data_IF_874081146020
#
_entry.id   IF_874081146020
#
_cell.length_a   1.000
_cell.length_b   1.000
_cell.length_c   1.000
_cell.angle_alpha   90.00
_cell.angle_beta   90.00
_cell.angle_gamma   90.00
#
_symmetry.space_group_name_H-M   'P 1'
#
loop_
_entity.id
_entity.type
_entity.pdbx_description
1 polymer ?
#
# COMPACT_ATOMS: atom_id res chain seq x y z
N UNK A 1 3.24 13.86 -9.59
CA UNK A 1 3.27 12.75 -9.58
C UNK A 1 2.30 12.43 -10.88
N UNK A 2 2.92 11.65 -11.76
CA UNK A 2 1.78 11.10 -12.74
C UNK A 2 1.03 9.86 -11.77
N UNK A 3 -0.53 10.21 -12.02
CA UNK A 3 -1.55 8.39 -12.25
C UNK A 3 -0.94 7.35 -12.97
N UNK A 4 -1.45 6.08 -12.58
CA UNK A 4 -1.42 5.45 -13.54
C UNK A 4 -2.21 5.39 -14.64
N UNK A 5 -3.13 6.17 -14.56
CA UNK A 5 -3.76 6.32 -15.85
C UNK A 5 -2.93 7.41 -16.47
N UNK A 6 -2.17 8.33 -16.51
CA UNK A 6 -1.35 9.38 -16.98
C UNK A 6 -0.29 9.10 -17.82
N UNK A 7 0.20 7.80 -16.79
CA UNK A 7 1.43 6.87 -17.41
C UNK A 7 1.13 6.24 -18.17
N UNK A 8 0.11 5.42 -18.50
CA UNK A 8 -0.63 4.89 -19.34
C UNK A 8 -0.69 5.46 -20.73
N UNK A 9 -0.98 6.95 -20.89
CA UNK A 9 -1.09 8.35 -21.76
C UNK A 9 0.53 8.30 -22.08
N UNK A 10 1.53 8.17 -21.67
CA UNK A 10 2.83 8.78 -21.75
C UNK A 10 3.74 7.28 -22.41
N UNK A 11 2.76 5.96 -22.04
CA UNK A 11 3.43 4.93 -22.85
C UNK A 11 2.72 4.98 -24.33
N UNK A 12 1.46 5.51 -24.19
CA UNK A 12 0.81 5.52 -25.32
C UNK A 12 1.04 6.63 -26.66
N UNK A 13 1.74 7.69 -25.87
CA UNK A 13 1.93 8.61 -27.07
C UNK A 13 3.68 8.03 -27.41
N UNK A 14 4.32 7.63 -26.56
CA UNK A 14 5.49 6.75 -26.89
C UNK A 14 5.33 5.80 -28.42
N UNK A 15 4.48 5.11 -28.19
CA UNK A 15 3.85 3.71 -28.64
C UNK A 15 3.50 4.21 -30.01
N UNK A 16 3.02 5.53 -29.84
CA UNK A 16 1.95 5.66 -31.27
C UNK A 16 1.48 7.17 -30.75
N UNK A 17 3.14 7.71 -31.92
CA UNK A 17 3.34 9.28 -31.42
C UNK A 17 2.40 10.20 -32.44
N UNK A 18 1.88 9.91 -33.74
CA UNK A 18 1.22 10.44 -34.66
C UNK A 18 -0.15 9.67 -35.14
N UNK A 19 -0.35 8.71 -34.37
CA UNK A 19 -1.98 7.76 -34.26
C UNK A 19 -2.63 8.08 -33.53
N UNK A 20 -3.57 9.04 -33.13
CA UNK A 20 -4.57 8.96 -32.26
C UNK A 20 -5.62 7.76 -32.55
N UNK A 21 -5.86 7.41 -33.22
CA UNK A 21 -6.53 6.25 -33.64
C UNK A 21 -6.05 4.80 -33.11
N UNK A 22 -4.95 4.81 -32.82
CA UNK A 22 -4.43 3.38 -32.48
C UNK A 22 -4.66 3.75 -30.90
N UNK A 23 -3.96 4.91 -30.59
CA UNK A 23 -4.34 5.14 -29.10
C UNK A 23 -5.88 4.90 -28.31
N UNK A 24 -6.74 5.09 -29.26
CA UNK A 24 -8.22 5.37 -28.32
C UNK A 24 -8.39 3.84 -28.41
N UNK A 25 -8.04 2.83 -29.37
CA UNK A 25 -8.22 1.23 -29.79
C UNK A 25 -7.33 0.24 -29.29
N UNK A 26 -6.23 1.30 -28.11
CA UNK A 26 -5.48 0.22 -27.73
C UNK A 26 -5.85 0.10 -26.49
N UNK A 27 -6.65 -1.26 -25.55
CA UNK A 27 -7.08 -1.56 -24.62
C UNK A 27 -6.47 -2.17 -23.43
N UNK A 28 -5.13 -2.02 -23.73
CA UNK A 28 -4.07 -2.66 -22.43
C UNK A 28 -4.01 -1.68 -21.84
N UNK A 29 -3.39 -2.86 -20.25
CA UNK A 29 -3.16 -1.92 -19.54
C UNK A 29 -1.84 -1.56 -19.33
N UNK A 30 -1.56 -0.87 -18.06
CA UNK A 30 -0.15 -0.09 -18.42
C UNK A 30 1.28 -0.91 -18.24
N UNK A 31 0.66 -2.66 -17.55
CA UNK A 31 1.69 -3.36 -17.50
C UNK A 31 2.28 -4.27 -18.50
N UNK A 32 1.26 -4.21 -19.54
CA UNK A 32 1.24 -4.52 -20.95
C UNK A 32 1.73 -3.64 -21.99
N UNK A 33 1.44 -2.27 -21.97
CA UNK A 33 2.01 -1.40 -22.31
C UNK A 33 3.62 -1.08 -22.21
N UNK A 34 3.89 -1.26 -20.71
CA UNK A 34 5.28 -1.22 -20.70
C UNK A 34 6.21 -1.83 -21.20
N UNK A 35 5.52 -3.21 -21.27
CA UNK A 35 6.30 -4.62 -22.25
C UNK A 35 6.61 -4.27 -23.67
N UNK A 36 5.51 -3.90 -24.07
CA UNK A 36 5.74 -2.63 -25.11
C UNK A 36 6.66 -2.27 -25.75
N UNK A 37 6.94 -1.46 -24.37
CA UNK A 37 8.18 0.03 -24.78
C UNK A 37 9.11 -0.85 -24.58
N UNK A 38 9.15 -1.62 -23.39
CA UNK A 38 10.42 -2.13 -23.57
C UNK A 38 11.05 -3.46 -24.92
N UNK A 39 10.04 -3.84 -25.10
CA UNK A 39 10.26 -4.95 -26.20
C UNK A 39 10.87 -4.05 -27.47
N UNK A 40 10.00 -2.49 -27.63
CA UNK A 40 10.23 -1.97 -29.18
C UNK A 40 11.59 -0.77 -28.86
N UNK A 41 11.45 -0.04 -27.41
CA UNK A 41 12.85 0.78 -26.93
C UNK A 41 13.84 0.32 -26.56
N UNK A 42 13.59 -0.83 -25.83
CA UNK A 42 14.33 -1.37 -24.97
C UNK A 42 14.31 -1.03 -23.46
N UNK A 43 14.76 -1.78 -22.17
CA UNK A 43 14.80 -1.57 -21.33
C UNK A 43 15.18 -0.06 -20.15
N UNK A 44 16.40 0.34 -20.82
CA UNK A 44 17.32 1.57 -20.88
C UNK A 44 15.82 2.48 -20.96
N UNK A 45 15.10 2.75 -22.04
CA UNK A 45 13.86 3.53 -22.42
C UNK A 45 12.93 3.64 -21.23
N UNK A 46 12.73 2.54 -21.07
CA UNK A 46 11.34 2.25 -20.57
C UNK A 46 11.68 3.11 -19.25
N UNK A 47 13.06 2.20 -18.29
CA UNK A 47 13.41 3.64 -17.06
C UNK A 47 13.78 4.94 -17.18
N UNK A 48 14.14 5.65 -18.19
CA UNK A 48 14.52 6.86 -18.38
C UNK A 48 12.54 7.50 -18.23
N UNK A 49 11.87 6.92 -19.31
CA UNK A 49 10.33 7.41 -19.19
C UNK A 49 9.37 7.29 -17.86
N UNK A 50 10.07 6.09 -17.01
CA UNK A 50 9.58 6.17 -15.40
C UNK A 50 9.89 7.32 -14.83
N UNK A 51 11.48 7.59 -14.59
CA UNK A 51 12.30 8.62 -13.99
C UNK A 51 11.40 10.04 -14.38
N UNK A 52 11.14 10.07 -15.96
CA UNK A 52 10.94 11.76 -16.44
C UNK A 52 9.10 11.57 -15.91
N UNK A 53 8.52 10.60 -15.55
CA UNK A 53 7.03 11.01 -15.95
C UNK A 53 6.86 11.03 -14.31
N UNK A 54 7.77 10.72 -13.45
CA UNK A 54 7.69 10.66 -11.59
C UNK A 54 8.89 11.39 -11.19
N UNK A 55 8.60 12.82 -11.63
CA UNK A 55 10.08 13.16 -10.76
C UNK A 55 9.99 13.34 -9.44
N UNK A 56 10.52 12.29 -9.02
CA UNK A 56 10.87 12.23 -7.40
C UNK A 56 11.15 13.20 -6.58
N UNK A 57 12.68 13.72 -7.47
CA UNK A 57 13.13 15.01 -6.61
C UNK A 57 12.77 16.14 -6.74
N UNK A 58 11.75 16.40 -7.29
CA UNK A 58 11.11 17.84 -7.15
C UNK A 58 9.97 18.03 -6.60
N UNK A 59 9.35 16.54 -5.50
CA UNK A 59 8.06 16.40 -5.40
C UNK A 59 8.40 16.17 -3.89
N UNK A 60 8.11 17.12 -2.78
CA UNK A 60 7.92 17.14 -1.32
C UNK A 60 6.93 16.17 -0.59
N UNK A 61 7.17 15.30 0.42
CA UNK A 61 6.23 14.19 0.81
C UNK A 61 5.29 15.04 1.37
N UNK A 62 4.07 14.87 0.80
CA UNK A 62 2.20 15.35 1.91
C UNK A 62 2.33 15.54 3.17
N UNK A 63 1.04 16.25 3.42
CA UNK A 63 0.98 15.98 5.01
C UNK A 63 0.65 14.05 5.11
N UNK A 64 -0.30 13.71 4.09
CA UNK A 64 -0.60 12.26 4.27
C UNK A 64 0.34 10.90 4.39
N UNK A 65 1.70 11.68 4.15
CA UNK A 65 3.26 10.85 3.87
C UNK A 65 3.85 10.65 5.29
N UNK A 66 3.47 12.34 5.84
CA UNK A 66 3.83 12.41 7.15
C UNK A 66 3.27 11.71 8.27
N UNK A 67 2.01 11.58 8.12
CA UNK A 67 1.00 10.84 9.27
C UNK A 67 1.09 9.65 9.11
N UNK A 68 1.31 8.92 7.94
CA UNK A 68 1.12 7.32 8.01
C UNK A 68 2.68 7.27 8.62
N UNK A 69 3.84 7.92 8.67
CA UNK A 69 5.14 7.42 9.07
C UNK A 69 5.39 7.75 10.62
N UNK A 70 3.89 8.37 10.99
CA UNK A 70 4.11 8.74 12.73
C UNK A 70 3.40 7.72 13.06
N UNK A 71 2.75 6.83 12.37
CA UNK A 71 1.92 5.81 13.03
C UNK A 71 3.27 4.90 13.61
N UNK A 72 2.68 3.53 14.63
CA UNK A 72 3.78 2.56 14.71
C UNK A 72 3.46 1.45 14.19
N UNK A 73 3.75 1.36 13.11
CA UNK A 73 3.84 0.33 11.83
C UNK A 73 5.00 -0.77 12.45
N UNK A 74 4.99 -1.67 12.46
CA UNK A 74 5.69 -3.01 12.24
C UNK A 74 7.15 -2.75 10.98
N UNK A 75 6.33 -2.49 10.02
CA UNK A 75 6.61 -2.54 8.38
C UNK A 75 5.79 -2.19 7.55
N UNK A 76 6.76 -1.19 6.55
CA UNK A 76 5.53 -0.47 5.36
C UNK A 76 6.14 -1.18 4.32
N UNK A 77 5.11 -1.84 3.37
CA UNK A 77 5.90 -2.84 2.00
C UNK A 77 5.15 -1.68 1.38
N UNK A 78 6.11 -0.73 -0.06
CA UNK A 78 5.66 -0.18 -0.78
C UNK A 78 6.09 -0.78 -2.20
N UNK A 79 5.24 -0.71 -3.74
CA UNK A 79 5.45 -1.16 -4.54
C UNK A 79 5.79 0.26 -5.34
N UNK A 80 5.46 1.37 -4.71
CA UNK A 80 6.24 2.51 -5.47
C UNK A 80 7.49 2.65 -5.57
N UNK A 81 8.20 3.33 -6.95
CA UNK A 81 9.54 3.85 -7.13
C UNK A 81 9.85 5.19 -6.04
N UNK A 82 8.84 6.17 -6.10
CA UNK A 82 9.03 7.33 -5.38
C UNK A 82 9.60 6.80 -3.89
N UNK A 83 10.11 8.41 -3.82
CA UNK A 83 11.01 7.92 -2.16
C UNK A 83 10.44 9.10 -0.88
N UNK A 84 8.87 9.18 -1.65
CA UNK A 84 8.05 10.50 -0.48
C UNK A 84 7.76 9.46 0.64
N UNK A 85 7.82 8.73 1.08
CA UNK A 85 7.21 8.06 2.46
C UNK A 85 9.00 7.80 3.10
N UNK A 86 9.61 7.49 2.36
CA UNK A 86 11.47 7.28 3.02
C UNK A 86 11.32 8.87 3.60
N UNK A 87 11.59 9.71 2.53
CA UNK A 87 11.55 11.64 2.95
C UNK A 87 11.20 11.71 3.96
N UNK A 88 9.35 11.51 4.04
CA UNK A 88 8.79 11.63 5.00
C UNK A 88 9.31 11.05 6.67
N UNK A 89 9.84 9.84 6.51
CA UNK A 89 10.17 9.04 7.92
C UNK A 89 11.56 9.42 8.27
N UNK A 90 12.42 10.24 7.48
CA UNK A 90 13.65 10.93 7.56
C UNK A 90 13.02 12.11 8.59
N UNK A 91 11.84 12.67 8.63
CA UNK A 91 11.76 13.66 9.23
C UNK A 91 10.54 13.40 10.62
N UNK A 92 10.41 11.83 11.05
CA UNK A 92 10.19 11.52 12.35
C UNK A 92 10.72 10.98 13.29
N UNK A 93 10.93 10.76 14.31
CA UNK A 93 11.88 9.84 15.20
C UNK A 93 11.44 8.53 15.25
N UNK A 94 10.56 7.50 14.62
CA UNK A 94 10.28 6.06 14.63
C UNK A 94 10.85 5.39 14.11
N UNK A 95 12.08 5.86 13.29
CA UNK A 95 13.27 5.25 13.09
C UNK A 95 13.42 4.25 11.95
N UNK A 96 12.50 4.37 11.10
CA UNK A 96 12.18 3.43 9.93
C UNK A 96 13.90 3.17 9.31
N UNK A 97 13.95 1.94 9.07
CA UNK A 97 14.61 1.22 8.20
C UNK A 97 14.70 1.05 6.82
N UNK A 98 15.25 1.55 5.37
CA UNK A 98 15.19 1.63 4.53
C UNK A 98 15.71 0.22 4.04
N UNK A 99 14.65 -0.67 3.20
CA UNK A 99 15.10 -1.99 3.01
C UNK A 99 14.60 -2.37 1.20
N UNK A 100 15.63 -2.43 0.25
CA UNK A 100 16.09 -2.31 -0.74
C UNK A 100 16.21 -3.78 -1.69
N UNK A 101 16.87 -4.38 -0.84
CA UNK A 101 17.48 -5.76 -1.44
C UNK A 101 17.88 -6.85 -0.51
N UNK A 102 18.18 -7.89 -0.53
CA UNK A 102 18.29 -8.85 0.11
C UNK A 102 19.59 -8.61 1.69
N UNK A 103 20.52 -7.58 1.07
CA UNK A 103 21.90 -7.56 1.80
C UNK A 103 20.97 -6.44 3.21
N UNK A 104 20.05 -5.55 2.71
CA UNK A 104 19.40 -4.43 3.33
C UNK A 104 18.29 -5.20 4.35
N UNK A 105 17.74 -6.47 3.98
CA UNK A 105 16.92 -7.24 4.59
C UNK A 105 17.19 -8.02 5.77
N UNK A 106 18.59 -8.53 5.45
CA UNK A 106 19.47 -9.08 6.87
C UNK A 106 19.49 -8.95 7.70
N UNK A 107 19.75 -7.63 7.66
CA UNK A 107 20.68 -6.29 8.67
C UNK A 107 19.66 -5.65 8.98
N UNK A 108 18.62 -4.81 8.81
CA UNK A 108 17.55 -4.19 9.36
C UNK A 108 16.45 -4.59 10.09
N UNK A 109 16.70 -4.22 11.37
CA UNK A 109 15.45 -4.46 11.85
C UNK A 109 14.26 -3.68 11.71
N UNK A 110 13.05 -3.95 12.53
CA UNK A 110 11.85 -3.38 12.07
C UNK A 110 12.29 -2.47 13.31
N UNK A 111 11.25 -1.15 12.84
CA UNK A 111 10.51 -0.92 12.03
C UNK A 111 10.82 -0.91 10.97
N UNK A 112 10.81 -1.10 9.45
CA UNK A 112 11.20 -0.96 7.91
C UNK A 112 9.72 0.07 7.18
N UNK A 113 10.63 -0.04 5.81
CA UNK A 113 10.11 0.72 5.21
C UNK A 113 10.90 -0.40 3.27
N UNK A 114 9.70 -1.26 3.23
CA UNK A 114 10.52 -2.28 2.52
C UNK A 114 9.74 -1.93 0.87
N UNK A 115 11.07 -1.70 0.20
CA UNK A 115 10.56 -1.32 -1.37
C UNK A 115 10.64 -2.79 -2.56
N UNK A 116 9.53 -2.50 -2.73
CA UNK A 116 9.77 -4.26 -3.25
C UNK A 116 9.79 -4.59 -4.65
N UNK A 117 9.59 -2.99 -5.88
CA UNK A 117 9.55 -2.86 -7.14
C UNK A 117 10.75 -1.76 -7.63
N UNK A 118 12.01 -2.01 -6.62
CA UNK A 118 12.92 -1.18 -6.99
C UNK A 118 12.50 0.48 -6.19
N UNK A 119 13.49 1.53 -6.52
CA UNK A 119 13.56 2.81 -5.48
C UNK A 119 13.96 3.58 -6.47
N UNK A 120 13.28 4.76 -7.03
CA UNK A 120 14.30 5.73 -7.78
C UNK A 120 15.52 6.94 -6.82
N UNK A 121 16.66 6.98 -7.28
CA UNK A 121 16.72 7.07 -8.82
C UNK A 121 17.89 6.24 -9.25
N UNK A 122 17.72 4.82 -8.70
CA UNK A 122 19.41 4.09 -8.80
C UNK A 122 18.78 2.35 -8.55
N UNK A 123 17.82 2.52 -7.75
CA UNK A 123 17.82 1.03 -7.27
C UNK A 123 16.96 0.48 -7.65
N UNK A 124 17.43 -0.20 -8.76
CA UNK A 124 16.85 -0.94 -10.03
C UNK A 124 16.73 -2.97 -9.89
N UNK A 125 16.23 -3.53 -10.51
CA UNK A 125 15.08 -3.31 -11.38
C UNK A 125 13.90 -2.49 -10.92
N UNK A 126 13.17 -1.50 -11.97
CA UNK A 126 11.98 -1.41 -11.63
C UNK A 126 11.27 -1.97 -12.15
N UNK A 127 10.16 -2.58 -11.15
CA UNK A 127 9.29 -4.11 -11.89
C UNK A 127 8.23 -3.50 -12.15
N UNK A 128 7.82 -3.22 -13.57
CA UNK A 128 6.80 -3.06 -14.52
C UNK A 128 6.10 -3.52 -15.52
N UNK A 129 7.21 -4.42 -16.32
CA UNK A 129 7.13 -5.08 -17.45
C UNK A 129 6.59 -6.73 -16.77
N UNK A 130 5.25 -7.41 -17.91
CA UNK A 130 4.77 -8.46 -17.97
C UNK A 130 6.10 -9.62 -17.40
N UNK A 131 7.44 -9.54 -17.84
CA UNK A 131 8.58 -10.50 -17.66
C UNK A 131 9.10 -10.06 -16.39
N UNK A 132 9.15 -8.81 -15.97
CA UNK A 132 9.34 -8.81 -14.50
C UNK A 132 8.91 -8.86 -13.41
N UNK A 133 7.22 -9.13 -13.76
CA UNK A 133 6.50 -9.62 -12.59
C UNK A 133 6.84 -11.68 -12.70
N UNK A 134 6.92 -11.65 -13.80
CA UNK A 134 6.73 -13.67 -14.22
C UNK A 134 8.11 -13.77 -13.90
N UNK A 135 9.15 -13.15 -13.28
CA UNK A 135 10.49 -13.40 -12.85
C UNK A 135 10.64 -13.25 -11.73
N UNK A 136 9.94 -12.24 -10.83
CA UNK A 136 10.02 -11.52 -9.36
C UNK A 136 10.02 -12.61 -8.46
N UNK A 137 9.10 -14.19 -8.54
CA UNK A 137 9.57 -14.78 -7.40
C UNK A 137 10.63 -15.45 -7.50
N UNK A 138 11.31 -15.58 -8.37
CA UNK A 138 12.91 -16.46 -9.00
C UNK A 138 13.51 -15.08 -8.23
N UNK A 139 13.83 -14.13 -8.86
CA UNK A 139 14.85 -13.26 -9.03
C UNK A 139 14.88 -12.42 -7.39
N UNK A 140 13.67 -11.72 -6.48
CA UNK A 140 13.28 -11.91 -5.50
C UNK A 140 12.72 -12.60 -4.42
N UNK A 141 13.39 -13.59 -4.21
CA UNK A 141 12.36 -14.58 -3.46
C UNK A 141 12.51 -14.25 -2.08
N UNK A 142 13.55 -13.33 -1.49
CA UNK A 142 13.86 -12.66 0.10
C UNK A 142 12.37 -11.96 -0.11
N UNK A 143 12.44 -10.74 -1.40
CA UNK A 143 10.97 -10.23 -1.04
C UNK A 143 9.69 -10.56 -0.26
N UNK A 144 9.24 -11.31 -1.87
CA UNK A 144 8.07 -12.32 -1.75
C UNK A 144 8.03 -13.11 -0.94
N UNK A 145 8.90 -13.74 0.06
CA UNK A 145 8.66 -14.47 1.53
C UNK A 145 8.55 -13.90 2.12
N UNK A 146 9.71 -11.86 2.56
CA UNK A 146 8.88 -11.06 3.46
C UNK A 146 7.49 -11.09 3.35
N UNK A 147 7.23 -10.38 2.33
CA UNK A 147 5.78 -9.92 2.53
C UNK A 147 4.64 -11.42 2.33
N UNK A 148 4.61 -12.10 2.09
CA UNK A 148 3.97 -13.24 1.96
C UNK A 148 4.27 -13.93 3.57
N UNK A 149 5.62 -13.69 4.76
CA UNK A 149 5.41 -13.91 5.94
C UNK A 149 4.28 -12.00 7.06
N UNK A 150 4.52 -11.25 6.22
CA UNK A 150 3.49 -10.25 6.96
C UNK A 150 2.16 -10.08 6.80
N UNK A 151 2.47 -10.98 6.01
CA UNK A 151 0.26 -11.28 5.73
C UNK A 151 -0.16 -13.08 6.45
N UNK A 152 0.81 -13.06 6.92
CA UNK A 152 0.95 -14.53 7.74
C UNK A 152 1.04 -14.30 9.70
N UNK A 153 1.87 -13.23 9.68
CA UNK A 153 1.85 -13.61 10.82
C UNK A 153 1.44 -11.71 11.74
N UNK A 154 0.64 -10.76 10.66
CA UNK A 154 1.02 -9.15 10.75
C UNK A 154 -0.44 -8.97 10.30
N UNK A 155 -1.24 -8.09 10.97
CA UNK A 155 -2.43 -7.91 10.48
C UNK A 155 -1.88 -6.83 9.39
N UNK A 156 -2.58 -6.55 8.42
CA UNK A 156 -2.27 -5.86 7.05
C UNK A 156 -3.30 -4.96 6.65
N UNK A 157 -2.70 -3.97 6.68
CA UNK A 157 -3.50 -2.34 6.26
C UNK A 157 -2.98 -1.76 4.78
N UNK A 158 -4.21 -2.48 3.32
CA UNK A 158 -3.91 -2.17 2.00
C UNK A 158 -4.30 -0.84 1.99
N UNK A 159 -3.40 0.37 2.24
CA UNK A 159 -3.71 2.02 2.01
C UNK A 159 -2.93 2.41 0.27
N UNK A 160 -3.80 3.03 -0.36
CA UNK A 160 -4.31 3.51 -1.52
C UNK A 160 -3.19 2.38 -2.79
N UNK A 161 -3.90 1.33 -2.49
CA UNK A 161 -4.29 0.16 -2.91
C UNK A 161 -5.39 -0.12 -3.81
N UNK A 162 -4.79 -0.50 -5.23
CA UNK A 162 -6.15 -0.63 -6.25
C UNK A 162 -6.79 -2.15 -6.30
N UNK A 163 -5.88 -3.10 -5.55
CA UNK A 163 -6.22 -4.60 -5.70
C UNK A 163 -5.72 -5.40 -7.17
N UNK A 164 -4.88 -4.60 -7.74
CA UNK A 164 -4.52 -4.91 -9.27
C UNK A 164 -3.13 -5.33 -9.63
N UNK A 165 -2.43 -5.30 -8.57
CA UNK A 165 -1.01 -5.31 -8.32
C UNK A 165 -0.91 -7.02 -8.58
N UNK A 166 -0.19 -7.53 -9.92
CA UNK A 166 -0.16 -9.34 -9.94
C UNK A 166 0.74 -10.20 -8.63
N UNK A 167 1.46 -9.47 -8.18
CA UNK A 167 2.26 -9.87 -7.19
C UNK A 167 1.27 -10.10 -5.86
N UNK A 168 0.71 -9.37 -5.63
CA UNK A 168 -0.30 -8.81 -4.31
C UNK A 168 -1.66 -10.28 -4.42
N UNK A 169 -1.74 -10.21 -5.86
CA UNK A 169 -2.81 -11.72 -6.26
C UNK A 169 -2.04 -12.84 -5.87
N UNK A 170 -1.11 -12.74 -6.68
CA UNK A 170 0.06 -14.59 -6.54
C UNK A 170 -0.02 -14.54 -5.27
N UNK A 171 0.17 -13.57 -3.59
CA UNK A 171 0.50 -13.93 -2.43
C UNK A 171 -0.39 -14.23 -1.69
N UNK A 172 -1.73 -13.84 -2.12
CA UNK A 172 -2.79 -14.19 -1.69
C UNK A 172 -3.54 -15.09 -2.18
N UNK A 173 -3.18 -15.36 -3.25
CA UNK A 173 -3.78 -16.97 -3.62
C UNK A 173 -3.11 -17.76 -2.77
N UNK A 174 -1.53 -18.01 -2.73
CA UNK A 174 -0.84 -18.91 -2.05
C UNK A 174 -1.12 -18.78 -0.83
N UNK A 175 -1.35 -18.27 0.21
CA UNK A 175 -2.01 -17.68 1.29
C UNK A 175 -2.91 -18.44 1.49
N UNK A 176 -3.92 -18.45 0.78
CA UNK A 176 -5.46 -19.45 0.66
C UNK A 176 -5.21 -21.02 0.42
N UNK A 177 -3.80 -21.34 -0.73
CA UNK A 177 -3.82 -22.71 -0.62
C UNK A 177 -2.91 -23.39 0.24
N UNK A 178 -2.34 -22.67 0.79
CA UNK A 178 -1.42 -23.49 2.02
C UNK A 178 -1.87 -23.51 3.16
N UNK A 179 -2.62 -22.37 3.89
CA UNK A 179 -3.02 -22.06 5.13
C UNK A 179 -4.85 -22.37 4.88
N UNK A 180 -5.29 -21.90 4.54
CA UNK A 180 -6.61 -22.15 4.45
C UNK A 180 -7.59 -20.77 4.62
N UNK A 181 -8.70 -20.06 4.54
CA UNK A 181 -9.17 -18.86 4.66
C UNK A 181 -9.23 -18.52 5.52
N UNK A 182 -9.25 -19.80 6.69
CA UNK A 182 -9.70 -19.28 8.30
C UNK A 182 -8.42 -18.88 8.93
N UNK A 183 -7.46 -18.93 8.94
CA UNK A 183 -6.07 -18.88 9.01
C UNK A 183 -4.98 -18.08 9.10
N UNK A 184 -5.34 -17.23 8.05
CA UNK A 184 -4.86 -15.82 7.44
C UNK A 184 -4.71 -14.84 8.63
N UNK A 185 -3.62 -13.98 8.36
CA UNK A 185 -4.17 -12.83 9.69
C UNK A 185 -4.80 -11.63 9.02
N UNK A 186 -5.96 -10.67 9.61
CA UNK A 186 -6.44 -10.14 8.83
C UNK A 186 -6.11 -8.77 8.02
N UNK A 187 -6.71 -8.78 6.73
CA UNK A 187 -6.36 -8.09 5.83
C UNK A 187 -7.35 -6.96 5.35
N UNK A 188 -6.92 -5.55 5.51
CA UNK A 188 -8.19 -4.49 5.64
C UNK A 188 -7.66 -3.74 4.16
N UNK A 189 -8.49 -3.64 3.38
CA UNK A 189 -8.47 -2.49 2.48
C UNK A 189 -8.77 -0.99 2.82
N UNK A 190 -7.98 0.33 3.10
CA UNK A 190 -8.29 1.13 3.48
C UNK A 190 -8.94 2.37 2.27
N UNK A 191 -10.13 2.39 1.58
CA UNK A 191 -10.46 2.89 0.62
C UNK A 191 -11.27 4.43 0.29
N UNK A 192 -11.22 5.21 -0.47
CA UNK A 192 -12.10 6.19 -0.60
C UNK A 192 -12.53 5.83 -2.17
N UNK A 193 -13.90 5.14 -1.97
CA UNK A 193 -14.53 4.95 -3.36
C UNK A 193 -16.15 4.80 -2.93
N UNK A 194 -16.39 6.11 -4.22
CA UNK A 194 -18.08 6.91 -3.88
C UNK A 194 -18.54 5.42 -5.28
N UNK A 195 -19.98 4.42 -4.70
CA UNK A 195 -20.30 3.69 -5.94
C UNK A 195 -19.14 2.10 -5.99
N UNK A 196 -19.08 1.64 -4.93
CA UNK A 196 -18.15 0.34 -4.46
C UNK A 196 -19.00 -0.68 -4.70
N UNK A 197 -18.73 -1.25 -6.36
CA UNK A 197 -19.77 -2.61 -6.70
C UNK A 197 -19.59 -3.41 -6.07
N UNK A 198 -20.89 -4.01 -5.44
CA UNK A 198 -21.03 -5.41 -4.01
C UNK A 198 -20.38 -6.47 -4.89
N UNK A 199 -20.42 -6.68 -6.15
CA UNK A 199 -19.58 -8.00 -6.98
C UNK A 199 -18.02 -7.84 -6.34
N UNK A 200 -17.64 -6.39 -6.55
CA UNK A 200 -16.08 -6.02 -6.41
C UNK A 200 -15.55 -6.63 -4.71
N UNK A 201 -17.05 -5.92 -3.63
CA UNK A 201 -16.96 -6.66 -2.10
C UNK A 201 -16.68 -7.51 -2.44
N UNK A 202 -17.80 -8.63 -2.85
CA UNK A 202 -17.54 -10.11 -2.74
C UNK A 202 -16.39 -10.73 -3.43
N UNK A 203 -16.18 -10.54 -4.40
CA UNK A 203 -14.54 -10.80 -4.68
C UNK A 203 -13.25 -10.41 -3.45
N UNK A 204 -13.36 -9.05 -2.95
CA UNK A 204 -12.50 -9.24 -1.85
C UNK A 204 -12.61 -9.72 -1.04
N UNK A 205 -13.58 -10.02 -0.30
CA UNK A 205 -14.07 -11.09 1.13
C UNK A 205 -13.93 -12.26 0.70
N UNK A 206 -14.21 -12.83 -0.87
CA UNK A 206 -13.78 -14.22 -1.43
C UNK A 206 -12.12 -13.82 -0.77
N UNK A 207 -11.14 -13.04 -0.92
CA UNK A 207 -9.76 -13.23 -1.05
C UNK A 207 -9.47 -12.82 0.84
N UNK A 208 -10.35 -12.96 1.97
CA UNK A 208 -10.25 -12.58 2.68
C UNK A 208 -9.58 -11.50 2.93
N UNK A 209 -10.12 -10.40 2.69
CA UNK A 209 -10.06 -8.71 2.46
C UNK A 209 -11.19 -7.99 3.40
N UNK A 210 -11.27 -7.85 4.36
CA UNK A 210 -12.42 -6.55 4.51
C UNK A 210 -11.97 -5.27 4.13
N UNK A 211 -12.99 -4.28 4.06
CA UNK A 211 -13.42 -3.12 3.57
C UNK A 211 -13.61 -2.28 4.31
N UNK A 212 -12.90 -1.07 4.21
CA UNK A 212 -12.99 0.02 4.95
C UNK A 212 -13.22 1.17 3.75
N UNK A 213 -14.07 1.39 3.81
CA UNK A 213 -14.51 2.60 2.42
C UNK A 213 -14.95 3.96 3.13
N UNK A 214 -14.09 4.52 3.61
CA UNK A 214 -13.83 5.79 3.65
C UNK A 214 -14.55 6.98 2.98
N UNK A 215 -15.25 6.46 2.08
CA UNK A 215 -16.34 7.14 1.66
C UNK A 215 -17.82 7.38 1.65
N UNK A 216 -17.76 6.28 2.83
CA UNK A 216 -19.49 5.85 3.44
C UNK A 216 -19.52 6.49 4.57
N UNK A 217 -18.68 7.52 4.88
CA UNK A 217 -18.26 8.28 6.22
C UNK A 217 -19.04 9.82 5.82
N UNK A 218 -20.14 9.86 6.78
CA UNK A 218 -20.40 11.29 6.54
C UNK A 218 -19.43 12.35 6.74
N UNK A 219 -19.46 13.45 6.01
CA UNK A 219 -18.44 14.92 6.48
C UNK A 219 -17.31 14.98 5.76
N UNK A 220 -17.02 13.87 5.32
CA UNK A 220 -16.00 13.56 4.26
C UNK A 220 -15.78 13.74 2.79
N UNK A 221 -15.57 14.78 1.87
CA UNK A 221 -15.91 15.25 1.06
C UNK A 221 -14.94 14.85 -0.20
N UNK A 222 -13.84 14.25 -0.01
CA UNK A 222 -12.64 14.23 -0.62
C UNK A 222 -11.62 13.23 0.18
N UNK A 223 -10.99 12.40 -0.96
CA UNK A 223 -10.10 11.53 -0.88
C UNK A 223 -8.76 12.18 0.27
N UNK A 224 -8.29 12.81 0.19
CA UNK A 224 -7.10 13.41 0.49
C UNK A 224 -7.55 13.87 2.02
N UNK A 225 -9.29 14.49 2.67
CA UNK A 225 -9.55 14.17 3.61
C UNK A 225 -10.22 13.29 4.60
N UNK A 226 -10.45 12.07 3.85
CA UNK A 226 -10.84 10.96 4.13
C UNK A 226 -9.34 10.63 4.98
N UNK A 227 -7.89 10.29 4.21
CA UNK A 227 -7.11 9.86 4.63
C UNK A 227 -6.63 10.56 5.34
N UNK A 228 -6.86 11.75 5.74
CA UNK A 228 -6.04 12.56 6.74
C UNK A 228 -6.81 12.54 7.72
N UNK A 229 -8.33 11.91 7.86
CA UNK A 229 -8.81 11.99 8.80
C UNK A 229 -8.84 10.76 9.55
N UNK A 230 -8.56 9.65 9.03
CA UNK A 230 -8.28 8.05 9.20
C UNK A 230 -6.88 8.04 9.80
N UNK A 231 -5.87 8.78 9.28
CA UNK A 231 -4.24 8.53 9.99
C UNK A 231 -4.31 9.25 11.07
N UNK A 232 -4.69 10.51 11.36
CA UNK A 232 -5.31 11.50 12.58
C UNK A 232 -5.70 10.34 13.49
N UNK A 233 -6.77 9.91 13.41
CA UNK A 233 -7.71 8.85 14.34
C UNK A 233 -7.20 8.08 14.85
N UNK A 234 -6.29 6.97 13.84
CA UNK A 234 -5.32 5.96 14.46
C UNK A 234 -4.41 6.72 15.41
N UNK A 235 -3.66 7.77 14.56
CA UNK A 235 -2.61 8.43 15.29
C UNK A 235 -2.90 8.73 17.00
N UNK A 236 -4.00 9.53 17.45
CA UNK A 236 -4.78 9.73 18.47
C UNK A 236 -5.12 8.60 19.20
N UNK A 237 -5.24 7.55 18.40
CA UNK A 237 -5.63 6.32 19.79
C UNK A 237 -4.52 6.15 20.47
N UNK A 238 -5.14 6.25 21.91
CA UNK A 238 -3.93 6.34 22.73
C UNK A 238 -2.69 4.82 22.78
N UNK A 239 -1.70 5.18 22.65
CA UNK A 239 -0.38 4.02 23.29
C UNK A 239 -0.36 3.70 24.63
N UNK A 240 -1.70 3.67 25.25
CA UNK A 240 -1.70 2.99 26.46
C UNK A 240 -2.90 1.70 26.16
N UNK A 241 -2.07 0.85 26.35
CA UNK A 241 -2.60 -0.23 25.85
C UNK A 241 -2.90 -1.33 27.63
N UNK A 242 -3.95 -0.45 27.59
CA UNK A 242 -4.53 -0.93 29.27
C UNK A 242 -5.65 -1.81 29.12
N UNK A 243 -6.36 -2.23 27.82
CA UNK A 243 -7.52 -2.67 27.67
C UNK A 243 -8.96 -1.55 27.56
N UNK A 244 -8.67 -0.18 28.16
CA UNK A 244 -9.60 0.67 28.05
C UNK A 244 -9.10 1.66 26.56
N UNK A 245 -9.71 1.78 25.65
CA UNK A 245 -9.91 2.53 24.24
C UNK A 245 -10.71 3.86 25.01
N UNK A 246 -10.28 4.73 25.04
CA UNK A 246 -11.09 5.53 25.63
C UNK A 246 -11.72 6.87 24.75
N UNK A 247 -12.58 6.82 23.87
CA UNK A 247 -13.30 7.55 22.71
C UNK A 247 -13.68 8.76 23.32
N UNK A 248 -12.90 9.16 24.72
CA UNK A 248 -13.78 10.41 24.85
C UNK A 248 -13.26 11.71 24.35
N UNK A 249 -11.54 11.62 24.00
CA UNK A 249 -11.24 12.92 23.21
C UNK A 249 -12.06 13.17 22.11
N UNK A 250 -12.59 12.33 21.65
CA UNK A 250 -13.36 12.88 19.62
C UNK A 250 -14.92 13.46 20.27
N UNK A 251 -14.78 14.64 20.99
CA UNK A 251 -15.72 15.60 21.40
C UNK A 251 -15.78 17.05 20.52
N UNK A 252 -14.29 16.92 19.54
CA UNK A 252 -14.38 17.81 18.45
C UNK A 252 -15.59 17.92 17.55
N UNK A 253 -15.74 19.25 17.35
CA UNK A 253 -17.04 19.72 16.57
C UNK A 253 -17.10 19.77 15.50
N UNK A 254 -15.72 19.13 14.80
CA UNK A 254 -15.71 18.80 13.32
C UNK A 254 -15.25 17.55 12.97
N UNK A 255 -16.49 16.37 13.68
CA UNK A 255 -16.38 14.94 13.55
C UNK A 255 -17.28 15.10 12.38
N UNK A 256 -17.75 14.03 11.54
CA UNK A 256 -18.89 13.25 11.13
C UNK A 256 -19.31 12.63 11.69
N UNK A 257 -20.50 12.52 11.38
CA UNK A 257 -21.85 11.65 11.92
C UNK A 257 -21.21 10.64 12.99
N UNK A 258 -22.33 10.36 13.93
CA UNK A 258 -22.39 9.49 14.98
C UNK A 258 -22.01 8.25 14.97
N UNK A 259 -23.00 7.90 13.84
CA UNK A 259 -22.83 6.50 12.95
C UNK A 259 -21.71 6.11 12.45
N UNK A 260 -20.92 7.07 11.72
CA UNK A 260 -19.30 6.59 11.47
C UNK A 260 -18.51 6.56 12.33
N UNK A 261 -18.40 7.53 13.41
CA UNK A 261 -17.64 7.60 14.97
C UNK A 261 -17.45 5.19 15.06
N UNK A 262 -19.34 5.26 15.09
CA UNK A 262 -19.21 3.88 15.96
C UNK A 262 -18.68 2.96 14.97
N UNK A 263 -18.75 2.79 13.51
CA UNK A 263 -18.66 2.38 12.51
C UNK A 263 -16.51 2.16 12.29
N UNK A 264 -15.94 3.10 12.57
CA UNK A 264 -14.71 3.16 12.71
C UNK A 264 -14.47 2.68 13.75
N UNK A 265 -14.76 2.65 15.43
CA UNK A 265 -14.70 2.14 16.62
C UNK A 265 -14.57 1.05 16.40
N UNK A 266 -15.82 0.43 15.70
CA UNK A 266 -16.24 -1.28 15.29
C UNK A 266 -14.87 -1.37 14.45
N UNK A 267 -14.85 -1.16 13.65
CA UNK A 267 -13.73 -1.57 12.97
C UNK A 267 -12.51 -1.72 13.52
N UNK A 268 -11.99 -0.62 14.03
CA UNK A 268 -10.81 -0.70 14.34
C UNK A 268 -10.70 -1.66 16.19
N UNK A 269 -11.96 -1.74 16.69
CA UNK A 269 -11.88 -2.77 17.83
C UNK A 269 -11.88 -4.27 17.30
N UNK A 270 -12.69 -4.45 16.18
CA UNK A 270 -12.43 -5.98 15.57
C UNK A 270 -10.67 -5.98 15.14
N UNK A 271 -10.10 -5.11 14.52
CA UNK A 271 -8.60 -5.30 14.11
C UNK A 271 -7.64 -5.34 15.47
N UNK A 272 -8.23 -4.60 16.67
CA UNK A 272 -7.81 -4.70 17.82
C UNK A 272 -7.46 -5.93 18.47
N UNK A 273 -8.77 -6.67 18.18
CA UNK A 273 -8.93 -8.09 18.54
C UNK A 273 -8.35 -9.31 18.20
N UNK A 274 -8.50 -9.09 16.69
CA UNK A 274 -7.41 -9.48 15.74
C UNK A 274 -6.16 -9.48 15.63
N UNK A 275 -5.62 -8.51 16.71
CA UNK A 275 -4.36 -8.27 17.23
C UNK A 275 -3.96 -9.24 17.96
N UNK A 276 -5.01 -8.90 19.69
CA UNK A 276 -4.83 -10.06 20.53
C UNK A 276 -4.82 -11.43 20.79
N UNK A 277 -5.83 -11.87 19.40
CA UNK A 277 -5.86 -12.96 19.73
C UNK A 277 -4.90 -14.13 18.34
N UNK A 278 -4.16 -13.31 17.77
CA UNK A 278 -3.03 -13.54 16.99
C UNK A 278 -1.56 -14.09 17.66
N UNK A 279 -0.82 -15.17 17.26
CA UNK A 279 0.09 -15.46 18.25
C UNK A 279 1.28 -14.73 17.57
N UNK A 280 1.63 -14.16 16.38
CA UNK A 280 2.30 -13.63 15.92
C UNK A 280 2.47 -12.19 16.80
N UNK A 281 1.51 -11.51 17.19
CA UNK A 281 1.45 -10.24 18.04
C UNK A 281 2.41 -10.45 19.11
N UNK A 282 2.43 -11.88 20.13
CA UNK A 282 3.20 -12.05 21.43
C UNK A 282 4.65 -11.57 21.68
N UNK A 283 5.04 -11.22 19.86
CA UNK A 283 6.49 -11.38 19.23
C UNK A 283 7.24 -9.63 19.85
N UNK A 284 5.99 -9.21 19.56
CA UNK A 284 6.31 -7.63 19.80
C UNK A 284 6.50 -7.45 21.08
N UNK A 285 7.58 -6.31 21.60
CA UNK A 285 8.31 -5.96 22.89
C UNK A 285 7.10 -5.36 23.54
N UNK A 286 6.92 -5.59 24.40
CA UNK A 286 5.92 -4.26 25.36
C UNK A 286 6.72 -3.12 25.30
N UNK A 287 5.90 -2.20 24.40
CA UNK A 287 7.03 -0.77 24.79
C UNK A 287 6.77 -0.62 25.86
N UNK A 288 8.16 -0.26 26.42
CA UNK A 288 8.40 0.67 27.85
C UNK A 288 7.22 1.08 28.61
N UNK A 289 6.64 0.15 29.63
CA UNK A 289 6.73 0.62 30.68
C UNK A 289 7.40 2.10 31.70
#
# INVERSE_FOLDING_TARGET
MKTWAQLREVFLDKLYPNNEEDKKNDANDVVRLSSLVDAQFGHNELDNILEEALPDQLIQPGRLHRLLVQLPWKDILTTNYDTLIERAAGQVINGFKLVTNKETLLYQPSPRIIKLHGSFPNIRPYIMTQEDYRRYPTERPEMVNTAKQCFLESLVCLIGFSGEDPNFRAWIGWLKDVIGQQQICPTYLITYRKGFHDAEKALLSKLGIDIINLAEVGGVDNYYSAYEFFLNYLRELPSQWNGKVRFDHLRDKDLPDAKFKEYIAEKIKEMQVARETYPGWLLLPKAHE
#
